data_IF_029409855698
#
_entry.id   IF_029409855698
#
_cell.length_a   1.000
_cell.length_b   1.000
_cell.length_c   1.000
_cell.angle_alpha   90.00
_cell.angle_beta   90.00
_cell.angle_gamma   90.00
#
_symmetry.space_group_name_H-M   'P 1'
#
loop_
_entity.id
_entity.type
_entity.pdbx_description
1 polymer ?
#
# COMPACT_ATOMS: atom_id res chain seq x y z
N UNK A 1 -3.39 15.95 23.08
CA UNK A 1 -4.52 15.14 22.90
C UNK A 1 -5.03 13.79 22.15
N UNK A 2 -4.54 13.19 23.21
CA UNK A 2 -4.60 12.04 22.71
C UNK A 2 -5.81 11.22 21.86
N UNK A 3 -7.10 11.71 22.90
CA UNK A 3 -8.27 11.53 21.95
C UNK A 3 -8.41 11.96 20.31
N UNK A 4 -7.69 13.02 19.58
CA UNK A 4 -7.88 13.41 18.60
C UNK A 4 -6.97 12.48 17.81
N UNK A 5 -5.93 12.24 17.85
CA UNK A 5 -5.24 10.76 17.52
C UNK A 5 -6.00 9.65 17.25
N UNK A 6 -6.37 9.44 18.42
CA UNK A 6 -7.44 7.65 18.55
C UNK A 6 -8.43 7.81 17.26
N UNK A 7 -9.33 9.21 17.45
CA UNK A 7 -10.75 9.32 16.21
C UNK A 7 -10.03 9.18 15.19
N UNK A 8 -8.72 9.94 14.78
CA UNK A 8 -8.25 10.10 13.31
C UNK A 8 -7.84 8.48 13.00
N UNK A 9 -6.87 7.91 13.77
CA UNK A 9 -6.68 6.26 13.44
C UNK A 9 -8.07 5.67 12.96
N UNK A 10 -9.09 5.73 14.09
CA UNK A 10 -10.63 4.69 14.05
C UNK A 10 -11.48 5.41 12.40
N UNK A 11 -10.91 6.83 12.17
CA UNK A 11 -11.45 7.07 10.68
C UNK A 11 -11.07 6.38 9.96
N UNK A 12 -9.72 6.63 9.95
CA UNK A 12 -8.58 5.88 8.96
C UNK A 12 -9.14 4.55 8.67
N UNK A 13 -9.10 3.64 9.33
CA UNK A 13 -9.25 2.36 9.48
C UNK A 13 -11.32 2.19 8.98
N UNK A 14 -12.18 3.40 9.32
CA UNK A 14 -13.18 3.13 8.48
C UNK A 14 -13.23 3.55 7.07
N UNK A 15 -12.51 4.54 6.47
CA UNK A 15 -12.25 4.52 5.53
C UNK A 15 -11.75 3.57 4.66
N UNK A 16 -10.68 2.56 5.35
CA UNK A 16 -9.72 1.48 4.18
C UNK A 16 -10.81 0.51 4.58
N UNK A 17 -11.84 0.16 5.48
CA UNK A 17 -12.49 -0.68 5.56
C UNK A 17 -13.45 -0.34 4.40
N UNK A 18 -14.25 0.72 4.38
CA UNK A 18 -15.28 0.83 3.49
C UNK A 18 -14.98 1.03 1.78
N UNK A 19 -13.77 1.35 1.78
CA UNK A 19 -12.97 1.10 0.37
C UNK A 19 -12.87 -0.60 -0.09
N UNK A 20 -12.99 -0.62 -2.01
CA UNK A 20 -13.20 -1.42 -2.49
C UNK A 20 -12.05 -1.99 -2.38
N UNK A 21 -11.22 -0.91 -3.41
CA UNK A 21 -9.52 -0.42 -3.96
C UNK A 21 -8.45 -0.45 -3.31
N UNK A 22 -7.60 -0.88 -2.73
CA UNK A 22 -6.51 0.05 -2.25
C UNK A 22 -5.02 -0.17 -2.83
N UNK A 23 -4.48 1.28 -2.85
CA UNK A 23 -2.95 1.55 -3.67
C UNK A 23 -2.77 2.33 -2.07
N UNK A 24 -1.93 1.24 -2.19
CA UNK A 24 -0.78 1.29 -0.42
C UNK A 24 0.84 2.12 -0.86
N UNK A 25 1.20 3.15 -0.51
CA UNK A 25 2.64 3.43 -0.82
C UNK A 25 3.31 3.17 0.72
N UNK A 26 4.02 2.77 0.15
CA UNK A 26 5.13 2.20 1.88
C UNK A 26 6.91 2.73 1.34
N UNK A 27 7.08 3.70 2.30
CA UNK A 27 8.52 3.60 2.51
C UNK A 27 9.07 2.65 3.36
N UNK A 28 10.42 2.25 2.39
CA UNK A 28 11.12 1.43 3.28
C UNK A 28 11.98 2.30 4.56
N UNK A 29 11.87 1.17 5.48
CA UNK A 29 12.68 2.02 7.08
C UNK A 29 13.24 0.70 7.42
N UNK A 30 14.43 0.45 7.19
CA UNK A 30 15.77 -0.26 7.83
C UNK A 30 15.02 -1.90 7.34
N UNK A 31 14.79 -1.95 6.13
CA UNK A 31 14.74 -3.22 5.58
C UNK A 31 12.54 -3.80 5.90
N UNK A 32 12.15 -2.99 6.27
CA UNK A 32 11.18 -3.28 6.76
C UNK A 32 9.93 -2.26 6.21
N UNK A 33 8.93 -2.44 6.38
CA UNK A 33 7.53 -1.26 5.60
C UNK A 33 7.27 -0.14 7.51
N UNK A 34 6.94 0.62 7.20
CA UNK A 34 6.17 1.79 8.66
C UNK A 34 5.95 0.80 9.76
N UNK A 35 6.06 1.66 10.52
CA UNK A 35 5.30 0.98 12.05
C UNK A 35 3.47 1.88 12.04
N UNK A 36 4.16 2.75 11.41
CA UNK A 36 2.10 3.47 10.77
C UNK A 36 1.50 2.47 10.18
N UNK A 37 2.00 2.24 8.99
CA UNK A 37 1.08 1.13 8.49
C UNK A 37 0.62 -0.15 9.28
N UNK A 38 1.84 -0.97 9.74
CA UNK A 38 1.31 -2.09 10.89
C UNK A 38 0.51 -1.40 11.24
N UNK A 39 0.38 -0.88 12.35
CA UNK A 39 -0.56 0.03 13.58
C UNK A 39 -2.06 0.14 12.70
N UNK A 40 -2.20 0.61 12.00
CA UNK A 40 -3.42 1.04 11.28
C UNK A 40 -4.19 -0.42 11.00
N UNK A 41 -3.44 -1.14 10.85
CA UNK A 41 -4.07 -2.62 10.28
C UNK A 41 -4.45 -3.48 11.42
N UNK A 42 -4.07 -2.88 12.92
CA UNK A 42 -4.58 -3.35 14.20
C UNK A 42 -6.18 -3.15 14.54
N UNK A 43 -6.61 -2.05 14.13
CA UNK A 43 -8.04 -1.51 13.59
C UNK A 43 -8.65 -2.00 13.04
N UNK A 44 -8.16 -2.97 11.78
CA UNK A 44 -9.20 -3.08 10.60
C UNK A 44 -9.45 -4.62 11.31
N UNK A 45 -10.52 -4.98 10.94
CA UNK A 45 -11.97 -6.48 11.12
C UNK A 45 -11.24 -7.18 9.68
N UNK A 46 -10.19 -8.41 9.70
CA UNK A 46 -10.17 -9.30 8.80
C UNK A 46 -11.69 -9.82 7.97
N UNK A 47 -12.72 -10.02 8.65
CA UNK A 47 -14.15 -10.19 8.27
C UNK A 47 -14.41 -9.28 7.19
N UNK A 48 -14.07 -8.11 7.12
CA UNK A 48 -14.76 -6.50 6.46
C UNK A 48 -13.75 -6.86 5.28
N UNK A 49 -12.35 -6.92 5.21
CA UNK A 49 -11.98 -6.21 3.97
C UNK A 49 -11.99 -8.06 2.82
N UNK A 50 -12.71 -8.94 3.03
CA UNK A 50 -12.45 -10.11 2.09
C UNK A 50 -12.77 -10.01 0.99
N UNK A 51 -12.18 -9.87 -0.23
CA UNK A 51 -12.59 -10.04 -1.62
C UNK A 51 -12.28 -8.51 -2.56
N UNK A 52 -11.33 -7.49 -1.19
CA UNK A 52 -10.59 -6.31 -1.99
C UNK A 52 -9.52 -6.62 -2.37
N UNK A 53 -9.42 -5.75 -3.39
CA UNK A 53 -7.93 -6.07 -4.26
C UNK A 53 -6.85 -4.65 -3.96
N UNK A 54 -5.60 -4.73 -3.66
CA UNK A 54 -4.58 -4.10 -3.61
C UNK A 54 -2.91 -4.01 -4.22
N UNK A 55 -2.99 -2.84 -4.79
CA UNK A 55 -1.73 -2.52 -5.32
C UNK A 55 -1.10 -1.75 -4.51
N UNK A 56 1.01 -1.92 -4.57
CA UNK A 56 1.72 -1.53 -4.14
C UNK A 56 2.64 -1.06 -4.94
N UNK A 57 3.24 0.27 -3.94
CA UNK A 57 4.16 0.68 -4.58
C UNK A 57 5.45 1.27 -3.14
N UNK A 58 6.33 0.89 -3.50
CA UNK A 58 7.54 0.30 -2.58
C UNK A 58 8.66 1.74 -2.76
N UNK A 59 9.14 2.51 -1.77
CA UNK A 59 9.98 3.80 -1.98
C UNK A 59 11.03 3.63 -0.84
N UNK A 60 11.88 3.39 -1.74
CA UNK A 60 13.11 3.16 -0.49
C UNK A 60 14.45 4.33 -0.88
N UNK A 61 15.36 4.11 -0.27
CA UNK A 61 16.77 5.16 -0.45
C UNK A 61 17.61 4.36 -1.50
N UNK A 62 17.29 2.75 -1.39
CA UNK A 62 17.89 2.38 -2.61
C UNK A 62 17.34 0.91 -2.57
N UNK A 63 17.73 0.16 -3.74
CA UNK A 63 17.32 -0.96 -4.38
C UNK A 63 17.17 -2.22 -3.55
N UNK A 64 17.75 -2.29 -2.17
CA UNK A 64 17.82 -3.30 -1.44
C UNK A 64 16.40 -3.44 -0.72
N UNK A 65 16.10 -4.37 -0.15
CA UNK A 65 14.84 -4.70 0.39
C UNK A 65 13.44 -4.15 -0.02
N UNK A 66 13.39 -4.04 -1.00
CA UNK A 66 12.12 -3.89 -2.28
C UNK A 66 11.26 -5.24 -2.34
N UNK A 67 11.82 -6.56 -2.40
CA UNK A 67 11.11 -7.63 -2.10
C UNK A 67 10.72 -8.16 -0.91
N UNK A 68 11.65 -8.10 0.24
CA UNK A 68 11.21 -8.26 0.93
C UNK A 68 10.01 -7.52 2.06
N UNK A 69 10.11 -6.28 1.48
CA UNK A 69 8.82 -5.14 1.63
C UNK A 69 7.48 -5.84 1.46
N UNK A 70 7.66 -6.30 0.03
CA UNK A 70 6.90 -6.75 -0.98
C UNK A 70 5.97 -7.66 -0.24
N UNK A 71 6.89 -8.98 0.03
CA UNK A 71 6.89 -10.33 0.92
C UNK A 71 6.17 -9.93 2.11
N UNK A 72 6.60 -9.33 2.91
CA UNK A 72 5.74 -8.78 3.94
C UNK A 72 4.51 -8.42 3.74
N UNK A 73 4.30 -7.35 3.19
CA UNK A 73 2.86 -6.61 2.52
C UNK A 73 1.90 -7.90 2.00
N UNK A 74 2.40 -8.64 1.00
CA UNK A 74 1.56 -10.09 0.54
C UNK A 74 1.26 -10.61 1.63
N UNK A 75 1.92 -10.75 2.46
CA UNK A 75 1.51 -12.29 3.77
C UNK A 75 0.58 -11.18 4.85
N UNK A 76 0.39 -9.89 4.93
CA UNK A 76 -0.19 -9.01 5.50
C UNK A 76 -1.98 -9.07 4.99
N UNK A 77 -1.72 -8.83 3.36
CA UNK A 77 -2.75 -8.75 2.95
C UNK A 77 -3.57 -10.32 2.73
N UNK A 78 -2.84 -11.07 2.62
CA UNK A 78 -3.34 -12.60 2.85
C UNK A 78 -4.18 -12.90 3.81
N UNK A 79 -3.86 -12.68 4.56
CA UNK A 79 -4.39 -12.18 6.50
C UNK A 79 -5.89 -11.56 6.57
N UNK A 80 -5.68 -10.34 5.83
CA UNK A 80 -6.79 -10.08 5.62
C UNK A 80 -7.61 -10.21 4.18
N UNK A 81 -7.59 -11.28 3.75
CA UNK A 81 -7.97 -12.04 2.59
C UNK A 81 -8.37 -10.81 1.38
N UNK A 82 -7.40 -10.20 1.06
CA UNK A 82 -7.08 -9.00 -0.01
C UNK A 82 -6.44 -9.42 -1.46
N UNK A 83 -6.81 -9.75 -2.09
CA UNK A 83 -6.11 -10.01 -3.75
C UNK A 83 -5.28 -8.89 -3.86
N UNK A 84 -3.92 -8.73 -3.69
CA UNK A 84 -2.66 -8.55 -4.61
C UNK A 84 -2.58 -8.35 -6.01
N UNK A 85 -2.25 -7.29 -6.46
CA UNK A 85 -1.90 -7.08 -7.66
C UNK A 85 -0.29 -7.95 -7.66
N UNK A 86 0.10 -8.91 -8.12
CA UNK A 86 1.52 -9.14 -8.18
C UNK A 86 2.36 -8.35 -8.53
N UNK A 87 2.44 -7.30 -9.10
CA UNK A 87 2.99 -6.25 -10.00
C UNK A 87 3.28 -4.97 -8.96
N UNK A 88 3.91 -5.16 -7.72
CA UNK A 88 4.49 -3.81 -7.59
C UNK A 88 5.64 -2.92 -8.38
N UNK A 89 5.01 -1.56 -7.79
CA UNK A 89 5.85 -0.56 -8.38
C UNK A 89 7.04 0.26 -7.49
N UNK A 90 8.24 -0.38 -7.46
CA UNK A 90 9.43 0.38 -6.82
C UNK A 90 9.81 1.70 -7.44
N UNK A 91 10.63 2.44 -6.49
CA UNK A 91 10.73 3.69 -6.71
C UNK A 91 11.51 3.77 -5.52
N UNK A 92 12.77 4.73 -6.08
CA UNK A 92 13.69 5.84 -5.13
C UNK A 92 13.43 6.81 -4.73
N UNK A 93 13.72 7.99 -3.93
CA UNK A 93 13.81 9.06 -3.36
C UNK A 93 13.78 9.88 -4.99
N UNK A 94 15.20 9.43 -5.93
CA UNK A 94 15.43 10.09 -7.19
C UNK A 94 14.38 10.30 -8.02
N UNK A 95 13.31 9.46 -8.22
CA UNK A 95 12.42 9.22 -9.03
C UNK A 95 11.70 10.82 -9.06
N UNK A 96 11.69 11.62 -7.82
CA UNK A 96 10.44 12.81 -7.54
C UNK A 96 11.20 13.89 -7.40
N UNK A 97 10.95 14.93 -7.73
CA UNK A 97 11.76 16.43 -7.91
C UNK A 97 10.45 17.22 -7.53
N UNK A 98 10.43 18.22 -6.30
CA UNK A 98 9.56 19.02 -5.93
C UNK A 98 8.58 18.36 -5.37
N UNK A 99 8.50 17.30 -4.87
CA UNK A 99 7.00 16.78 -4.30
C UNK A 99 6.50 15.77 -5.61
N UNK A 100 6.88 16.28 -6.23
CA UNK A 100 6.43 15.42 -8.09
C UNK A 100 7.20 14.29 -8.60
N UNK A 101 6.47 13.26 -8.89
CA UNK A 101 7.34 12.24 -9.54
C UNK A 101 7.48 12.70 -10.79
N UNK A 102 9.04 12.92 -10.97
CA UNK A 102 9.60 13.16 -12.63
C UNK A 102 10.22 11.98 -13.43
N UNK A 103 10.34 10.99 -12.86
CA UNK A 103 11.08 9.49 -13.69
C UNK A 103 9.41 9.00 -14.26
N UNK A 104 10.00 9.12 -15.90
CA UNK A 104 8.58 8.86 -16.63
C UNK A 104 8.73 7.71 -16.71
N UNK A 105 9.27 6.57 -16.65
CA UNK A 105 9.55 4.83 -16.49
C UNK A 105 8.12 4.97 -14.73
N UNK A 106 8.90 5.23 -14.12
CA UNK A 106 8.14 5.02 -12.80
C UNK A 106 6.51 5.74 -12.56
N UNK A 107 6.70 6.69 -13.57
CA UNK A 107 5.07 7.25 -13.76
C UNK A 107 4.41 6.12 -14.75
N UNK A 108 4.69 5.65 -16.24
CA UNK A 108 4.31 4.43 -16.69
C UNK A 108 3.86 3.28 -15.78
N UNK A 109 4.87 3.18 -15.00
CA UNK A 109 4.09 1.72 -14.19
C UNK A 109 3.53 1.81 -12.97
N UNK A 110 3.66 2.92 -12.63
CA UNK A 110 2.12 3.97 -11.46
C UNK A 110 0.97 3.24 -12.21
N UNK A 111 1.10 4.50 -13.27
CA UNK A 111 -0.44 4.12 -14.42
C UNK A 111 -0.80 2.71 -14.48
N UNK A 112 0.29 1.85 -15.13
CA UNK A 112 -0.46 0.48 -15.38
C UNK A 112 -0.59 -0.41 -14.07
N UNK A 113 -0.14 0.10 -13.32
CA UNK A 113 -0.45 -0.65 -11.81
C UNK A 113 -1.58 -0.83 -11.27
N UNK A 114 -2.12 0.46 -11.16
CA UNK A 114 -3.44 1.56 -11.41
C UNK A 114 -4.40 0.36 -12.19
N UNK A 115 -4.38 0.50 -13.39
CA UNK A 115 -4.87 -0.20 -14.05
C UNK A 115 -5.17 -1.46 -14.07
N UNK A 116 -4.06 -2.76 -14.12
CA UNK A 116 -3.89 -3.80 -13.83
C UNK A 116 -4.89 -4.24 -11.96
N UNK A 117 -4.66 -3.01 -11.04
CA UNK A 117 -5.36 -3.36 -10.04
C UNK A 117 -6.72 -3.10 -10.46
N UNK A 118 -7.37 -2.06 -10.55
CA UNK A 118 -8.80 -1.66 -11.30
C UNK A 118 -9.50 -2.99 -12.10
N UNK A 119 -8.93 -3.52 -12.72
CA UNK A 119 -9.16 -4.66 -13.85
C UNK A 119 -9.17 -5.93 -12.79
N UNK A 120 -8.62 -6.30 -12.02
CA UNK A 120 -8.57 -7.49 -10.67
C UNK A 120 -10.11 -7.28 -10.34
N UNK A 121 -9.80 -6.14 -9.65
CA UNK A 121 -11.14 -5.76 -8.72
C UNK A 121 -12.71 -5.76 -9.74
N UNK A 122 -12.99 -5.37 -11.00
CA UNK A 122 -13.65 -5.56 -11.88
C UNK A 122 -14.19 -6.87 -12.03
N UNK A 123 -13.51 -8.07 -11.57
CA UNK A 123 -13.61 -9.03 -12.28
C UNK A 123 -14.54 -9.89 -11.01
N UNK A 124 -14.83 -9.29 -10.13
CA UNK A 124 -15.56 -9.99 -9.12
C UNK A 124 -17.10 -9.26 -9.14
#
# INVERSE_FOLDING_TARGET
NEVNYKEKTLQAAKDITEADVWLVGIPVYNSMFSSALKNIFEFINYKETEGKTAGLVVVAGGMISFGDVQTLFTQLMSYFRVITNPTAVYSTGEASEDGKISDEEVKSRLNEMVDKTLGIAKKD
#
